data_IF_597238751553
#
_entry.id   IF_597238751553
#
_cell.length_a   1.000
_cell.length_b   1.000
_cell.length_c   1.000
_cell.angle_alpha   90.00
_cell.angle_beta   90.00
_cell.angle_gamma   90.00
#
_symmetry.space_group_name_H-M   'P 1'
#
loop_
_entity.id
_entity.type
_entity.pdbx_description
1 polymer ?
#
# COMPACT_ATOMS: atom_id res chain seq x y z
N UNK A 1 -11.72 25.07 48.66
CA UNK A 1 -12.21 26.23 47.77
C UNK A 1 -12.39 25.11 46.62
N UNK A 2 -13.58 24.73 46.33
CA UNK A 2 -14.53 24.89 46.51
C UNK A 2 -15.93 25.89 46.12
N UNK A 3 -16.66 25.60 45.46
CA UNK A 3 -18.24 26.62 44.76
C UNK A 3 -17.38 27.28 43.69
N UNK A 4 -18.41 27.46 42.63
CA UNK A 4 -19.66 27.04 42.32
C UNK A 4 -19.67 27.14 40.76
N UNK A 5 -20.59 26.46 40.19
CA UNK A 5 -20.99 26.39 38.87
C UNK A 5 -22.32 27.40 38.11
N UNK A 6 -22.86 27.36 37.02
CA UNK A 6 -24.40 27.84 36.62
C UNK A 6 -23.97 29.05 36.25
N UNK A 7 -25.05 29.65 35.12
CA UNK A 7 -25.64 30.24 34.54
C UNK A 7 -26.31 29.44 33.07
N UNK A 8 -27.18 29.06 33.38
CA UNK A 8 -27.89 28.65 31.96
C UNK A 8 -28.87 30.11 31.10
N UNK A 9 -28.33 29.93 29.82
CA UNK A 9 -29.21 30.87 28.95
C UNK A 9 -30.24 30.58 28.57
N UNK A 10 -31.04 30.90 27.71
CA UNK A 10 -32.61 30.71 27.07
C UNK A 10 -32.60 30.75 25.74
N UNK A 11 -32.89 30.19 25.09
CA UNK A 11 -33.09 30.41 23.39
C UNK A 11 -34.70 29.90 23.20
N UNK A 12 -35.56 31.50 23.09
CA UNK A 12 -36.75 31.56 22.06
C UNK A 12 -37.52 30.06 21.84
N UNK A 13 -38.70 29.84 21.72
CA UNK A 13 -39.05 29.04 20.79
C UNK A 13 -39.95 29.57 19.30
N UNK A 14 -40.44 28.80 18.41
CA UNK A 14 -41.61 29.27 17.90
C UNK A 14 -41.30 29.63 16.15
N UNK A 15 -41.01 28.88 15.12
CA UNK A 15 -42.00 29.45 13.73
C UNK A 15 -42.46 28.21 13.20
N UNK A 16 -44.23 28.13 12.77
CA UNK A 16 -44.16 26.58 11.99
C UNK A 16 -45.06 26.34 11.06
N UNK A 17 -44.44 25.78 9.98
CA UNK A 17 -45.72 25.41 8.94
C UNK A 17 -45.71 26.57 7.61
N UNK A 18 -45.83 25.93 6.66
CA UNK A 18 -46.74 25.72 5.31
C UNK A 18 -46.02 24.97 4.37
N UNK A 19 -46.95 23.86 4.26
CA UNK A 19 -47.79 22.96 3.45
C UNK A 19 -46.66 22.89 1.59
N UNK A 20 -47.12 21.66 0.35
CA UNK A 20 -46.84 21.51 -0.16
C UNK A 20 -46.75 19.73 -0.65
N UNK A 21 -48.05 19.68 -1.02
CA UNK A 21 -47.96 17.49 -0.96
C UNK A 21 -48.45 17.21 -2.30
N UNK A 22 -47.86 16.91 -2.71
CA UNK A 22 -48.08 15.99 -3.94
C UNK A 22 -46.99 14.41 -4.12
N UNK A 23 -47.48 13.23 -4.30
CA UNK A 23 -48.67 12.69 -4.62
C UNK A 23 -49.42 11.81 -5.43
N UNK A 24 -49.74 10.36 -5.23
CA UNK A 24 -49.11 9.19 -6.33
C UNK A 24 -48.13 8.15 -6.62
N UNK A 25 -47.93 7.04 -6.54
CA UNK A 25 -49.26 5.93 -6.28
C UNK A 25 -48.70 4.99 -6.55
N UNK A 26 -49.47 3.84 -5.47
CA UNK A 26 -49.07 2.28 -5.03
C UNK A 26 -49.56 1.45 -6.71
N UNK A 27 -48.48 0.06 -6.42
CA UNK A 27 -48.35 -1.09 -6.51
C UNK A 27 -48.23 -2.00 -6.19
N UNK A 28 -49.06 -3.07 -5.41
CA UNK A 28 -48.75 -4.29 -4.43
C UNK A 28 -49.32 -4.89 -5.95
N UNK A 29 -48.66 -6.07 -5.95
CA UNK A 29 -48.95 -7.78 -5.90
C UNK A 29 -47.39 -8.16 -5.72
N UNK A 30 -47.45 -9.57 -5.79
CA UNK A 30 -47.73 -10.26 -4.69
C UNK A 30 -46.77 -11.91 -5.08
N UNK A 31 -47.16 -12.74 -4.15
CA UNK A 31 -45.73 -13.52 -4.03
C UNK A 31 -46.06 -14.53 -4.79
N UNK A 32 -44.93 -15.73 -5.30
CA UNK A 32 -44.91 -16.94 -5.97
C UNK A 32 -44.02 -17.80 -5.22
N UNK A 33 -43.71 -18.62 -4.57
CA UNK A 33 -43.88 -20.05 -4.33
C UNK A 33 -42.62 -20.54 -4.32
N UNK A 34 -42.23 -21.15 -3.05
CA UNK A 34 -40.96 -22.23 -3.07
C UNK A 34 -42.21 -23.74 -2.76
N UNK A 35 -41.44 -24.92 -3.67
CA UNK A 35 -41.85 -25.93 -3.65
C UNK A 35 -40.78 -27.27 -4.35
N UNK A 36 -40.63 -28.60 -4.20
CA UNK A 36 -39.56 -29.26 -3.75
C UNK A 36 -39.43 -30.64 -4.85
N UNK A 37 -38.47 -30.88 -5.02
CA UNK A 37 -38.64 -32.57 -5.27
C UNK A 37 -36.93 -32.76 -5.00
N UNK A 38 -35.87 -33.64 -4.21
CA UNK A 38 -36.89 -35.18 -4.17
C UNK A 38 -35.65 -36.72 -5.25
N UNK A 39 -34.96 -36.95 -4.25
CA UNK A 39 -34.10 -38.05 -4.52
C UNK A 39 -35.08 -39.10 -5.65
N UNK A 40 -33.98 -40.05 -6.02
CA UNK A 40 -34.14 -41.73 -6.62
C UNK A 40 -32.44 -41.71 -6.40
N UNK A 41 -31.86 -42.56 -5.49
CA UNK A 41 -31.51 -43.81 -4.97
C UNK A 41 -31.31 -45.21 -5.91
N UNK A 42 -31.04 -46.21 -4.85
CA UNK A 42 -29.71 -47.46 -5.64
C UNK A 42 -28.51 -47.35 -5.85
N UNK A 43 -27.63 -48.42 -6.00
CA UNK A 43 -27.87 -49.52 -4.33
C UNK A 43 -26.13 -49.64 -4.16
N UNK A 44 -25.42 -49.52 -3.08
CA UNK A 44 -24.05 -50.76 -2.80
C UNK A 44 -23.93 -52.49 -3.43
N UNK A 45 -23.14 -53.02 -3.06
CA UNK A 45 -22.08 -51.95 -1.63
C UNK A 45 -20.76 -52.85 -2.15
N UNK A 46 -19.73 -51.94 -1.29
CA UNK A 46 -18.31 -52.40 -0.73
C UNK A 46 -17.47 -53.37 -1.29
N UNK A 47 -16.04 -52.95 -1.01
CA UNK A 47 -15.10 -53.87 -0.81
C UNK A 47 -13.88 -52.91 -0.82
N UNK A 48 -12.75 -53.78 0.03
CA UNK A 48 -11.34 -52.77 0.44
C UNK A 48 -10.34 -53.20 -0.65
N UNK A 49 -8.82 -52.36 -0.10
CA UNK A 49 -7.91 -52.66 -0.51
C UNK A 49 -7.24 -52.84 -1.89
N UNK A 50 -6.19 -51.55 -1.82
CA UNK A 50 -4.73 -51.58 -1.08
C UNK A 50 -3.57 -52.36 -2.25
N UNK A 51 -3.00 -51.46 -2.63
CA UNK A 51 -1.35 -51.31 -3.29
C UNK A 51 -0.83 -52.45 -4.30
N UNK A 52 0.25 -51.59 -4.63
CA UNK A 52 1.39 -52.57 -5.35
C UNK A 52 0.72 -52.93 -6.83
N UNK A 53 2.06 -52.85 -7.93
CA UNK A 53 2.79 -52.29 -8.38
C UNK A 53 3.52 -52.07 -9.53
N UNK A 54 4.53 -51.66 -10.01
CA UNK A 54 5.10 -51.52 -11.45
C UNK A 54 5.59 -53.27 -11.86
N UNK A 55 6.11 -53.23 -13.60
CA UNK A 55 6.41 -52.28 -14.55
C UNK A 55 6.05 -52.94 -15.93
N UNK A 56 6.13 -52.08 -16.79
CA UNK A 56 7.16 -51.99 -17.97
C UNK A 56 6.94 -52.89 -19.08
N UNK A 57 6.80 -52.53 -20.34
CA UNK A 57 7.44 -52.77 -21.91
C UNK A 57 7.04 -53.65 -22.94
N UNK A 58 7.39 -53.61 -24.20
CA UNK A 58 7.82 -54.27 -24.91
C UNK A 58 6.11 -53.63 -26.30
N UNK A 59 5.91 -53.31 -26.84
CA UNK A 59 6.44 -53.39 -28.23
C UNK A 59 6.10 -54.85 -28.97
N UNK A 60 6.02 -54.09 -30.73
CA UNK A 60 5.26 -55.60 -31.51
C UNK A 60 5.98 -55.68 -32.52
N UNK A 61 6.15 -57.25 -33.15
CA UNK A 61 6.89 -57.56 -34.27
C UNK A 61 6.07 -57.81 -35.35
N UNK A 62 6.52 -57.36 -36.38
CA UNK A 62 7.01 -58.23 -37.98
C UNK A 62 7.66 -57.48 -38.84
N UNK A 63 9.05 -57.64 -39.61
CA UNK A 63 9.24 -58.68 -40.46
C UNK A 63 8.94 -58.00 -41.97
N UNK A 64 10.24 -58.03 -42.37
CA UNK A 64 10.84 -58.58 -43.32
C UNK A 64 11.62 -57.98 -44.11
N UNK A 65 12.97 -58.57 -44.18
CA UNK A 65 14.24 -59.03 -45.28
C UNK A 65 13.86 -58.56 -46.84
N UNK A 66 14.85 -57.94 -47.64
CA UNK A 66 16.20 -58.34 -48.21
C UNK A 66 17.08 -57.44 -48.64
N UNK A 67 17.76 -57.13 -49.48
CA UNK A 67 19.00 -58.04 -49.24
C UNK A 67 20.54 -56.37 -49.51
N UNK A 68 21.33 -57.46 -48.95
CA UNK A 68 23.12 -56.73 -48.47
C UNK A 68 23.57 -56.76 -49.91
N UNK A 69 24.48 -55.60 -49.64
CA UNK A 69 25.79 -56.06 -49.86
C UNK A 69 26.78 -54.73 -49.23
N UNK A 70 28.00 -55.62 -49.37
CA UNK A 70 29.06 -55.13 -48.34
C UNK A 70 30.14 -54.46 -49.24
N UNK A 71 30.62 -53.33 -48.95
CA UNK A 71 32.05 -53.03 -48.76
C UNK A 71 32.86 -52.12 -48.05
N UNK A 72 33.85 -52.23 -47.83
CA UNK A 72 34.86 -51.37 -46.55
C UNK A 72 34.81 -49.59 -46.70
N UNK A 73 35.67 -48.94 -45.35
CA UNK A 73 36.04 -48.53 -44.68
C UNK A 73 37.21 -47.63 -45.73
N UNK A 74 37.87 -46.19 -45.60
CA UNK A 74 38.09 -45.90 -43.75
C UNK A 74 37.95 -44.37 -43.83
N UNK A 75 38.42 -44.04 -42.22
CA UNK A 75 38.25 -42.95 -41.42
C UNK A 75 39.30 -41.75 -42.18
N UNK A 76 38.54 -40.95 -42.85
CA UNK A 76 39.87 -39.49 -42.99
C UNK A 76 38.68 -38.19 -42.34
N UNK A 77 39.08 -37.26 -41.48
CA UNK A 77 38.55 -36.10 -40.86
C UNK A 77 38.79 -35.23 -41.75
N UNK A 78 38.02 -33.72 -42.16
CA UNK A 78 38.05 -32.67 -42.59
C UNK A 78 37.93 -31.40 -41.44
N UNK A 79 38.39 -30.20 -42.06
CA UNK A 79 38.42 -29.11 -41.25
C UNK A 79 37.56 -27.78 -41.84
N UNK A 80 37.49 -27.19 -41.04
CA UNK A 80 36.90 -25.61 -41.54
C UNK A 80 36.18 -25.01 -42.36
N UNK A 81 35.18 -25.04 -42.45
CA UNK A 81 34.57 -23.89 -43.20
C UNK A 81 33.11 -23.15 -42.82
N UNK A 82 33.26 -22.02 -42.42
CA UNK A 82 32.32 -20.73 -42.49
C UNK A 82 30.82 -21.18 -43.49
N UNK A 83 29.82 -20.40 -42.61
CA UNK A 83 29.16 -19.95 -41.28
C UNK A 83 27.41 -19.54 -41.90
N UNK A 84 26.44 -19.83 -41.54
CA UNK A 84 25.50 -19.18 -41.51
C UNK A 84 24.83 -20.06 -40.30
N UNK A 85 24.28 -19.06 -39.23
CA UNK A 85 23.08 -18.19 -38.73
C UNK A 85 22.21 -18.65 -38.80
N UNK A 86 20.96 -18.84 -37.53
CA UNK A 86 20.93 -18.18 -36.73
C UNK A 86 20.74 -18.94 -35.71
N UNK A 87 21.29 -18.98 -34.59
CA UNK A 87 21.13 -18.88 -32.75
C UNK A 87 20.22 -18.12 -32.86
N UNK A 88 18.63 -18.74 -32.18
CA UNK A 88 17.80 -17.92 -31.03
C UNK A 88 18.08 -17.65 -29.71
N UNK A 89 19.27 -17.01 -29.55
CA UNK A 89 19.45 -16.29 -27.89
C UNK A 89 18.23 -15.40 -28.17
N UNK A 90 17.19 -15.42 -27.84
CA UNK A 90 16.36 -14.40 -27.06
C UNK A 90 17.02 -13.94 -26.24
N UNK A 91 17.69 -12.95 -25.97
CA UNK A 91 18.20 -11.75 -24.99
C UNK A 91 16.47 -11.41 -24.43
N UNK A 92 16.36 -12.20 -23.17
CA UNK A 92 15.56 -10.96 -22.53
C UNK A 92 16.27 -10.07 -21.60
N UNK A 93 16.21 -9.22 -22.50
CA UNK A 93 16.32 -7.45 -22.17
C UNK A 93 15.19 -7.50 -21.02
N UNK A 94 15.90 -8.08 -19.89
CA UNK A 94 15.10 -7.38 -18.39
C UNK A 94 14.85 -5.70 -18.51
N UNK A 95 14.39 -5.38 -19.15
CA UNK A 95 13.94 -3.71 -18.86
C UNK A 95 13.67 -4.18 -17.53
N UNK A 96 14.75 -3.48 -16.34
CA UNK A 96 14.34 -2.89 -14.98
C UNK A 96 13.45 -1.74 -15.16
N UNK A 97 12.36 -2.51 -14.89
CA UNK A 97 11.58 -1.31 -14.55
C UNK A 97 11.27 -0.64 -13.71
N UNK A 98 11.95 0.98 -14.15
CA UNK A 98 11.78 2.00 -12.74
C UNK A 98 10.66 1.88 -11.95
N UNK A 99 10.90 2.68 -10.91
CA UNK A 99 9.60 2.28 -9.62
C UNK A 99 8.79 3.80 -10.33
N UNK A 100 7.51 2.78 -10.17
CA UNK A 100 6.26 3.99 -10.79
C UNK A 100 6.46 5.07 -9.56
N UNK A 101 6.12 4.89 -8.45
CA UNK A 101 6.03 5.58 -7.43
C UNK A 101 7.98 5.61 -6.53
N UNK A 102 8.24 7.11 -7.26
CA UNK A 102 9.53 7.57 -6.25
C UNK A 102 9.02 8.87 -5.82
N UNK A 103 8.73 8.39 -4.23
CA UNK A 103 7.61 9.42 -3.75
C UNK A 103 7.74 10.05 -2.21
N UNK A 104 7.24 10.94 -1.87
CA UNK A 104 7.83 11.47 -0.32
C UNK A 104 6.23 11.72 0.26
N UNK A 105 6.44 11.48 1.29
CA UNK A 105 5.40 12.02 2.47
C UNK A 105 5.83 13.73 2.39
N UNK A 106 4.98 14.64 2.15
CA UNK A 106 5.01 16.10 2.28
C UNK A 106 3.96 16.97 3.32
N UNK A 107 3.24 16.02 4.14
CA UNK A 107 1.67 16.57 4.79
C UNK A 107 2.97 17.76 5.40
N UNK A 108 3.98 18.04 6.09
CA UNK A 108 4.29 18.62 6.93
C UNK A 108 4.86 20.30 6.23
N UNK A 109 4.34 20.27 4.80
CA UNK A 109 4.89 21.52 3.75
C UNK A 109 4.22 22.47 4.18
N UNK A 110 3.56 22.79 4.19
CA UNK A 110 2.71 24.02 4.55
C UNK A 110 3.07 24.52 5.71
N UNK A 111 2.96 23.84 6.81
CA UNK A 111 3.42 24.00 8.76
C UNK A 111 4.45 24.23 8.80
N UNK A 112 5.79 23.96 7.85
CA UNK A 112 7.37 24.21 7.71
C UNK A 112 7.56 25.50 7.42
N UNK A 113 6.81 25.91 6.00
CA UNK A 113 6.88 26.99 5.40
C UNK A 113 6.22 27.99 6.15
N UNK A 114 4.63 27.91 6.87
CA UNK A 114 4.39 28.75 7.91
C UNK A 114 5.13 29.38 9.10
N UNK A 115 5.99 28.32 9.29
CA UNK A 115 7.07 28.60 10.37
C UNK A 115 8.42 29.88 9.65
N UNK A 116 8.49 29.95 8.74
CA UNK A 116 9.62 30.15 8.15
C UNK A 116 10.33 30.09 7.42
N UNK A 117 10.24 28.62 7.70
CA UNK A 117 11.40 28.00 6.66
C UNK A 117 11.32 27.94 5.17
N UNK A 118 12.54 27.76 4.46
CA UNK A 118 12.72 27.81 2.78
C UNK A 118 13.54 27.18 2.56
N UNK A 119 13.08 26.40 1.35
CA UNK A 119 14.25 25.23 0.92
C UNK A 119 14.66 25.78 -0.37
N UNK A 120 16.47 25.17 -0.45
CA UNK A 120 16.83 25.97 -1.52
C UNK A 120 17.52 24.30 -2.19
N UNK A 121 17.96 24.72 -3.85
CA UNK A 121 18.92 24.06 -4.35
C UNK A 121 20.13 24.72 -4.56
N UNK A 122 21.10 24.01 -4.79
CA UNK A 122 22.43 24.53 -4.85
C UNK A 122 22.37 26.33 -4.85
N UNK A 123 21.80 26.63 -3.61
CA UNK A 123 21.59 28.14 -2.90
C UNK A 123 20.78 29.22 -3.61
N UNK A 124 19.64 28.52 -4.81
CA UNK A 124 18.49 28.73 -5.52
C UNK A 124 17.13 28.51 -4.28
N UNK A 125 16.75 29.61 -3.96
CA UNK A 125 15.38 29.41 -3.29
C UNK A 125 14.30 29.09 -4.22
N UNK A 126 13.43 28.04 -3.61
CA UNK A 126 11.84 27.63 -4.85
C UNK A 126 11.65 26.53 -3.68
N UNK A 127 9.92 26.35 -3.94
CA UNK A 127 8.90 25.29 -3.32
C UNK A 127 9.62 24.04 -3.38
N UNK A 128 9.29 23.34 -2.39
CA UNK A 128 9.93 22.32 -2.48
C UNK A 128 9.25 21.18 -2.91
N UNK A 129 8.20 20.93 -3.53
CA UNK A 129 7.50 20.12 -4.30
C UNK A 129 8.37 20.38 -5.43
N UNK A 130 8.93 21.44 -6.20
CA UNK A 130 9.56 21.82 -7.65
C UNK A 130 10.84 21.47 -7.32
N UNK A 131 11.54 21.12 -6.03
CA UNK A 131 12.55 20.74 -5.95
C UNK A 131 12.45 19.04 -6.19
N UNK A 132 11.46 18.48 -5.40
CA UNK A 132 11.51 17.17 -5.67
C UNK A 132 10.97 16.67 -6.82
N UNK A 133 10.54 17.22 -7.52
CA UNK A 133 10.64 17.02 -9.24
C UNK A 133 11.42 17.20 -10.10
N UNK A 134 12.09 18.13 -9.45
CA UNK A 134 13.60 18.66 -10.32
C UNK A 134 14.37 17.42 -9.98
N UNK A 135 14.52 16.44 -9.23
CA UNK A 135 15.55 15.50 -8.56
C UNK A 135 14.40 14.40 -8.82
N UNK A 136 14.00 13.96 -9.67
CA UNK A 136 12.67 12.69 -10.40
C UNK A 136 11.72 12.14 -9.60
N UNK A 137 10.81 13.06 -8.57
CA UNK A 137 9.96 12.60 -7.87
C UNK A 137 8.57 12.59 -8.70
N UNK A 138 7.91 11.70 -8.58
CA UNK A 138 6.59 11.12 -9.57
C UNK A 138 5.23 11.13 -8.84
N UNK A 139 5.52 10.96 -7.22
CA UNK A 139 4.30 10.96 -6.40
C UNK A 139 4.27 11.79 -5.24
N UNK A 140 3.26 11.94 -4.44
CA UNK A 140 3.78 12.61 -3.05
C UNK A 140 2.34 11.81 -2.10
N UNK A 141 2.81 11.56 -0.78
CA UNK A 141 1.72 11.27 -0.19
C UNK A 141 1.51 12.65 0.78
N UNK A 142 0.03 12.48 1.19
CA UNK A 142 -0.77 13.67 2.18
C UNK A 142 -1.11 12.79 3.10
N UNK A 143 -1.05 12.83 4.77
CA UNK A 143 -2.25 12.65 5.49
C UNK A 143 -2.80 13.73 5.99
N UNK A 144 -4.53 12.98 6.18
CA UNK A 144 -5.20 13.56 6.51
C UNK A 144 -6.53 12.96 7.56
N UNK A 145 -6.00 14.03 8.82
CA UNK A 145 -7.00 13.64 9.99
C UNK A 145 -8.15 13.97 10.25
N UNK A 146 -9.37 13.69 10.85
CA UNK A 146 -10.28 14.46 11.08
C UNK A 146 -10.61 15.82 11.65
N UNK A 147 -9.85 15.96 12.03
CA UNK A 147 -9.90 16.99 13.23
C UNK A 147 -8.13 17.62 13.24
N UNK A 148 -7.85 18.81 13.97
CA UNK A 148 -7.07 19.64 14.28
C UNK A 148 -5.80 20.02 12.48
N UNK A 149 -4.58 20.15 13.06
CA UNK A 149 -3.73 20.80 12.00
C UNK A 149 -3.76 20.15 10.55
N UNK A 150 -3.97 18.80 10.39
CA UNK A 150 -4.30 18.20 8.96
C UNK A 150 -5.23 17.98 8.62
N UNK A 151 -5.84 18.58 8.64
CA UNK A 151 -7.82 18.28 8.52
C UNK A 151 -8.05 18.72 6.96
N UNK A 152 -8.83 18.07 6.46
CA UNK A 152 -9.65 18.20 4.92
C UNK A 152 -9.25 19.09 3.98
N UNK A 153 -9.21 20.49 5.07
CA UNK A 153 -9.02 21.68 4.48
C UNK A 153 -7.21 21.74 4.12
N UNK A 154 -6.67 21.62 5.14
CA UNK A 154 -5.28 21.63 4.63
C UNK A 154 -4.52 20.23 4.14
N UNK A 155 -5.30 19.28 3.55
CA UNK A 155 -4.88 17.81 3.24
C UNK A 155 -5.12 18.43 1.58
N UNK A 156 -6.38 18.97 0.79
CA UNK A 156 -6.64 19.95 -0.02
C UNK A 156 -6.15 20.96 -0.33
N UNK A 157 -5.63 21.66 0.50
CA UNK A 157 -4.32 22.78 0.41
C UNK A 157 -3.01 22.52 -0.20
N UNK A 158 -2.72 21.02 0.48
CA UNK A 158 -1.64 20.19 -0.09
C UNK A 158 -1.51 19.62 -1.00
N UNK A 159 -2.48 19.06 -1.31
CA UNK A 159 -2.75 18.33 -2.38
C UNK A 159 -3.03 18.82 -3.68
N UNK A 160 -3.68 20.02 -3.95
CA UNK A 160 -3.13 21.25 -5.04
C UNK A 160 -1.87 21.48 -5.61
N UNK A 161 -1.09 21.36 -4.51
CA UNK A 161 0.42 21.69 -4.99
C UNK A 161 1.27 20.54 -5.70
N UNK A 162 0.45 18.92 -5.06
CA UNK A 162 1.03 18.20 -5.41
C UNK A 162 0.51 17.63 -7.05
N UNK A 163 -0.62 18.23 -7.34
CA UNK A 163 -0.90 17.91 -8.71
C UNK A 163 -0.67 19.02 -9.30
N UNK A 164 -0.26 20.28 -9.06
CA UNK A 164 -0.32 21.69 -10.04
C UNK A 164 1.53 21.57 -10.21
N UNK A 165 1.70 20.44 -9.28
CA UNK A 165 3.27 20.32 -9.40
C UNK A 165 3.21 19.14 -10.44
N UNK A 166 2.31 18.42 -10.88
CA UNK A 166 1.92 17.30 -11.73
C UNK A 166 2.40 16.07 -11.47
N UNK A 167 2.48 15.76 -10.07
CA UNK A 167 2.79 14.44 -9.33
C UNK A 167 1.59 13.49 -8.85
N UNK A 168 1.50 12.48 -9.08
CA UNK A 168 0.97 11.51 -7.97
C UNK A 168 0.32 11.95 -6.70
N UNK A 169 -1.22 11.75 -6.50
CA UNK A 169 -1.87 12.27 -5.36
C UNK A 169 -1.75 11.18 -4.80
N UNK A 170 -1.16 11.06 -3.70
CA UNK A 170 -1.71 9.73 -2.68
C UNK A 170 -2.21 10.45 -1.60
N UNK A 171 -3.42 10.12 -0.93
CA UNK A 171 -3.69 10.30 0.43
C UNK A 171 -4.18 9.16 0.94
N UNK A 172 -3.45 9.74 2.38
CA UNK A 172 -3.46 8.69 3.80
C UNK A 172 -4.49 9.16 4.30
N UNK A 173 -5.54 8.27 4.73
CA UNK A 173 -6.32 8.54 5.43
C UNK A 173 -6.25 7.78 6.83
N UNK A 174 -5.73 8.99 8.05
CA UNK A 174 -5.85 8.15 9.05
C UNK A 174 -7.20 7.66 10.47
N UNK A 175 -8.33 8.38 9.86
CA UNK A 175 -9.25 7.87 10.21
C UNK A 175 -9.58 8.07 12.14
N UNK A 176 -8.58 8.84 12.72
CA UNK A 176 -8.42 9.64 13.37
C UNK A 176 -7.90 10.81 13.99
N UNK A 177 -8.19 11.87 14.73
CA UNK A 177 -7.93 12.77 15.27
C UNK A 177 -6.50 13.70 15.29
N UNK A 178 -5.75 12.53 15.55
CA UNK A 178 -3.91 12.50 15.77
C UNK A 178 -3.44 11.83 14.60
N UNK A 179 -2.57 11.35 15.09
CA UNK A 179 -1.71 9.92 14.83
C UNK A 179 -2.34 8.77 14.87
N UNK A 180 -2.17 8.13 13.54
CA UNK A 180 -2.87 6.67 13.59
C UNK A 180 -1.43 5.88 12.88
N UNK A 181 -1.50 4.31 14.29
CA UNK A 181 -0.28 3.85 14.23
C UNK A 181 -0.58 2.22 14.25
N UNK A 182 0.64 1.66 14.70
CA UNK A 182 -0.07 0.08 15.59
C UNK A 182 -0.44 0.13 16.73
N UNK A 183 -0.23 1.26 17.52
CA UNK A 183 -0.38 1.73 18.94
C UNK A 183 -1.47 2.30 19.49
N UNK A 184 -1.95 3.15 18.20
CA UNK A 184 -2.94 4.60 18.37
C UNK A 184 -3.84 4.07 17.14
N UNK A 185 -5.44 4.02 17.13
CA UNK A 185 -6.20 4.01 16.32
C UNK A 185 -7.95 4.62 16.74
N UNK A 186 -7.98 5.68 17.35
CA UNK A 186 -8.82 6.20 18.24
C UNK A 186 -9.93 6.36 17.38
N UNK A 187 -11.12 6.29 17.73
CA UNK A 187 -12.44 6.78 17.26
C UNK A 187 -12.50 7.77 17.57
N UNK A 188 -12.44 8.75 16.33
CA UNK A 188 -12.74 10.76 16.24
C UNK A 188 -13.28 11.19 17.11
N UNK A 189 -13.36 11.82 17.86
CA UNK A 189 -14.14 12.94 18.37
C UNK A 189 -15.40 12.84 17.71
N UNK A 190 -16.76 12.74 18.18
CA UNK A 190 -18.03 12.83 17.80
C UNK A 190 -18.47 11.80 16.79
N UNK A 191 -17.71 10.84 15.97
CA UNK A 191 -17.89 9.60 15.41
C UNK A 191 -19.04 8.85 16.22
N UNK A 192 -19.69 8.02 15.64
CA UNK A 192 -20.15 6.70 16.40
C UNK A 192 -19.26 5.73 16.80
N UNK A 193 -19.80 5.02 17.71
CA UNK A 193 -19.31 4.24 18.72
C UNK A 193 -19.68 2.56 18.44
N UNK A 194 -20.42 2.32 17.73
CA UNK A 194 -20.79 1.66 16.78
C UNK A 194 -20.39 1.11 15.63
N UNK A 195 -20.39 -0.17 15.33
CA UNK A 195 -20.07 -0.60 13.71
C UNK A 195 -20.94 0.15 12.44
N UNK A 196 -22.52 -0.32 13.01
CA UNK A 196 -23.00 0.54 11.82
C UNK A 196 -23.19 1.81 11.48
N UNK A 197 -22.96 2.56 12.71
CA UNK A 197 -22.65 4.22 12.74
C UNK A 197 -21.46 4.50 11.63
N UNK A 198 -20.18 3.90 12.78
CA UNK A 198 -18.57 3.56 11.83
C UNK A 198 -19.26 3.11 10.23
N UNK A 199 -19.46 2.40 9.93
CA UNK A 199 -19.87 1.76 8.62
C UNK A 199 -20.27 3.25 7.77
N UNK A 200 -21.21 3.72 8.36
CA UNK A 200 -21.91 4.99 7.71
C UNK A 200 -20.73 6.08 7.61
N UNK A 201 -20.07 6.31 8.81
CA UNK A 201 -19.15 7.54 8.92
C UNK A 201 -17.74 7.89 8.34
N UNK A 202 -17.22 6.40 8.29
CA UNK A 202 -16.46 5.76 7.07
C UNK A 202 -16.53 5.54 5.56
N UNK A 203 -17.43 6.42 5.13
CA UNK A 203 -18.11 6.38 4.06
C UNK A 203 -17.40 6.74 2.72
N UNK A 204 -16.14 7.76 3.12
CA UNK A 204 -15.20 8.48 2.43
C UNK A 204 -16.02 9.24 1.07
N UNK A 205 -17.35 9.37 0.79
CA UNK A 205 -17.83 10.05 -0.46
C UNK A 205 -17.26 11.67 -0.57
N UNK A 206 -17.84 11.67 0.72
CA UNK A 206 -17.12 13.19 0.68
C UNK A 206 -15.54 14.11 0.82
N UNK A 207 -14.91 13.65 1.21
CA UNK A 207 -13.27 13.66 0.96
C UNK A 207 -12.60 13.06 -0.39
N UNK A 208 -13.65 12.40 -1.28
CA UNK A 208 -12.62 11.97 -2.32
C UNK A 208 -13.63 13.56 -3.38
N UNK A 209 -14.94 13.34 -3.03
CA UNK A 209 -16.01 14.38 -3.64
C UNK A 209 -15.27 15.97 -3.55
N UNK A 210 -14.54 15.91 -2.27
CA UNK A 210 -14.08 17.53 -2.37
C UNK A 210 -12.69 17.76 -2.95
N UNK A 211 -11.95 16.65 -3.41
CA UNK A 211 -10.58 16.43 -3.97
C UNK A 211 -10.99 17.04 -6.05
N UNK A 212 -12.14 16.22 -5.80
CA UNK A 212 -12.91 16.09 -7.33
C UNK A 212 -13.26 18.06 -7.68
N UNK A 213 -14.57 18.27 -6.55
CA UNK A 213 -14.69 19.55 -6.33
C UNK A 213 -13.41 20.87 -6.61
N UNK A 214 -12.39 20.29 -6.70
CA UNK A 214 -10.98 21.37 -6.05
C UNK A 214 -10.28 21.23 -7.98
N UNK A 215 -10.62 20.29 -8.71
CA UNK A 215 -10.41 19.53 -9.91
C UNK A 215 -8.62 18.91 -9.46
N UNK A 216 -8.95 18.45 -8.61
CA UNK A 216 -7.23 17.44 -7.77
C UNK A 216 -7.34 16.03 -7.29
N UNK A 217 -8.35 15.44 -8.42
CA UNK A 217 -8.93 14.23 -7.93
C UNK A 217 -7.65 13.34 -7.49
N UNK A 218 -7.86 12.58 -6.49
CA UNK A 218 -7.27 11.54 -5.82
C UNK A 218 -6.69 10.17 -6.50
N UNK A 219 -5.22 10.08 -6.76
CA UNK A 219 -4.69 9.14 -7.58
C UNK A 219 -4.88 7.61 -6.77
N UNK A 220 -4.39 7.56 -5.58
CA UNK A 220 -4.13 6.70 -4.44
C UNK A 220 -5.06 6.97 -3.26
N UNK A 221 -6.02 6.62 -2.85
CA UNK A 221 -6.90 6.39 -1.52
C UNK A 221 -6.32 5.44 -0.69
N UNK A 222 -5.28 6.00 0.64
CA UNK A 222 -5.15 5.23 1.60
C UNK A 222 -6.25 4.62 2.41
N UNK A 223 -6.56 3.49 2.86
CA UNK A 223 -7.87 3.68 3.82
C UNK A 223 -7.24 3.10 5.26
N UNK A 224 -7.03 4.16 5.87
CA UNK A 224 -5.92 3.33 7.26
C UNK A 224 -4.50 3.67 7.75
N UNK A 225 -4.27 4.00 8.06
CA UNK A 225 -2.70 4.21 8.54
C UNK A 225 -2.15 3.09 9.44
N UNK A 226 -1.20 2.46 9.04
CA UNK A 226 -0.33 1.12 10.08
C UNK A 226 -1.65 0.25 10.83
N UNK A 227 -1.94 -0.28 10.10
CA UNK A 227 -3.79 -1.18 10.67
C UNK A 227 -3.10 -1.91 10.83
N UNK A 228 -2.32 -3.04 11.31
CA UNK A 228 -2.01 -4.10 11.95
C UNK A 228 -2.70 -4.65 12.82
N UNK A 229 -3.17 -3.92 14.09
CA UNK A 229 -4.61 -4.14 14.84
C UNK A 229 -5.45 -3.59 14.26
N UNK A 230 -5.95 -3.54 13.49
CA UNK A 230 -6.87 -2.88 12.77
C UNK A 230 -6.95 -1.20 12.95
N UNK A 231 -8.64 -0.55 12.92
CA UNK A 231 -8.77 0.79 13.08
C UNK A 231 -9.96 1.36 13.89
N UNK A 232 -10.31 2.37 13.83
CA UNK A 232 -11.37 2.77 14.46
C UNK A 232 -11.91 2.19 16.01
N UNK A 233 -10.35 1.77 16.89
CA UNK A 233 -10.49 1.20 18.38
C UNK A 233 -11.59 1.62 18.91
N UNK A 234 -12.71 0.71 20.11
CA UNK A 234 -12.33 -0.82 20.23
C UNK A 234 -13.20 -1.53 18.50
N UNK A 235 -13.99 -1.00 17.92
CA UNK A 235 -14.74 -1.07 17.20
C UNK A 235 -14.16 -2.51 16.02
N UNK A 236 -12.84 -1.50 15.34
CA UNK A 236 -12.21 -2.46 14.13
C UNK A 236 -10.88 -3.25 15.14
N UNK A 237 -10.63 -2.73 16.39
CA UNK A 237 -9.88 -3.90 16.90
C UNK A 237 -9.47 -5.75 16.67
N UNK A 238 -8.73 -5.60 16.19
CA UNK A 238 -8.32 -7.36 15.85
C UNK A 238 -8.50 -8.06 17.21
N UNK A 239 -7.34 -7.82 18.08
CA UNK A 239 -7.30 -8.19 19.28
C UNK A 239 -8.43 -8.17 20.23
N UNK A 240 -9.37 -7.55 20.18
CA UNK A 240 -10.38 -7.46 20.82
C UNK A 240 -11.46 -8.30 20.26
N UNK A 241 -12.30 -7.70 19.03
CA UNK A 241 -12.92 -8.12 18.07
C UNK A 241 -12.96 -9.18 16.80
N UNK A 242 -11.73 -9.33 16.39
CA UNK A 242 -11.43 -10.25 15.78
C UNK A 242 -11.67 -9.09 14.33
N UNK A 243 -11.47 -9.82 13.01
CA UNK A 243 -11.59 -9.44 11.97
C UNK A 243 -12.72 -8.74 11.42
N UNK A 244 -14.03 -9.12 11.46
CA UNK A 244 -15.42 -9.06 11.39
C UNK A 244 -15.74 -7.64 11.10
N UNK A 245 -15.28 -6.72 12.10
CA UNK A 245 -15.45 -5.61 12.36
C UNK A 245 -14.83 -4.72 11.43
N UNK A 246 -13.79 -5.01 11.57
CA UNK A 246 -12.50 -4.28 10.63
C UNK A 246 -12.60 -4.52 9.27
N UNK A 247 -12.90 -5.70 8.36
CA UNK A 247 -13.09 -6.17 7.37
C UNK A 247 -14.23 -5.16 6.73
N UNK A 248 -15.39 -5.25 7.51
CA UNK A 248 -16.55 -4.07 7.49
C UNK A 248 -16.56 -2.94 7.42
N UNK A 249 -15.56 -2.53 8.05
CA UNK A 249 -15.07 -0.83 7.91
C UNK A 249 -14.08 -0.49 6.88
N UNK A 250 -13.66 -1.80 6.37
CA UNK A 250 -12.62 -1.47 5.08
C UNK A 250 -13.38 -0.98 3.92
N UNK A 251 -14.37 -2.11 3.83
CA UNK A 251 -14.99 -2.43 2.50
C UNK A 251 -15.76 -0.83 2.36
N UNK A 252 -16.56 -0.77 3.40
CA UNK A 252 -17.48 0.30 3.61
C UNK A 252 -16.78 1.60 3.24
N UNK A 253 -15.15 2.14 3.42
CA UNK A 253 -14.40 3.38 2.74
C UNK A 253 -14.08 3.11 1.53
N UNK A 254 -13.05 1.53 0.93
CA UNK A 254 -13.41 1.76 -0.34
C UNK A 254 -14.46 1.80 -1.03
N UNK A 255 -16.28 0.70 -0.83
CA UNK A 255 -16.53 0.82 -1.75
C UNK A 255 -17.24 2.82 -1.90
N UNK A 256 -16.89 3.36 -0.34
CA UNK A 256 -17.32 5.17 -0.30
C UNK A 256 -16.43 5.44 -1.42
N UNK A 257 -15.20 5.58 -1.60
CA UNK A 257 -14.33 6.21 -2.05
C UNK A 257 -14.46 6.24 -3.51
N UNK A 258 -15.00 5.02 -3.92
CA UNK A 258 -14.75 4.32 -5.33
C UNK A 258 -16.40 4.68 -5.88
N UNK A 259 -17.36 5.46 -5.29
CA UNK A 259 -18.66 6.02 -5.12
C UNK A 259 -18.49 7.36 -5.94
N UNK A 260 -17.10 8.53 -5.70
CA UNK A 260 -17.26 9.45 -6.29
C UNK A 260 -16.04 9.69 -6.85
N UNK A 261 -15.00 8.90 -7.15
CA UNK A 261 -14.61 9.00 -8.03
C UNK A 261 -13.57 7.44 -8.49
N UNK A 262 -12.20 7.35 -8.95
CA UNK A 262 -11.61 6.14 -9.33
C UNK A 262 -10.37 5.85 -9.10
N UNK A 263 -10.19 6.09 -7.50
CA UNK A 263 -8.83 6.23 -7.10
C UNK A 263 -8.19 4.63 -7.16
N UNK A 264 -7.27 4.16 -6.93
CA UNK A 264 -6.66 3.26 -6.77
C UNK A 264 -6.96 2.91 -5.14
N UNK A 265 -7.39 1.75 -4.75
CA UNK A 265 -7.59 1.34 -3.56
C UNK A 265 -5.94 1.23 -2.60
N UNK A 266 -5.69 1.89 -1.90
CA UNK A 266 -4.57 1.48 -1.52
C UNK A 266 -5.09 0.86 0.16
N UNK A 267 -4.19 0.04 1.05
CA UNK A 267 -4.20 -0.41 2.86
C UNK A 267 -3.01 -0.46 2.93
N UNK A 268 -2.27 0.26 4.68
CA UNK A 268 -1.01 0.44 4.46
C UNK A 268 -0.98 -0.09 6.50
N UNK A 269 -0.13 -1.34 5.78
CA UNK A 269 0.50 -2.53 7.39
C UNK A 269 1.66 -1.70 7.48
N UNK A 270 1.99 -1.23 9.30
CA UNK A 270 3.55 -1.57 9.55
C UNK A 270 4.41 -2.94 9.38
N UNK A 271 5.23 -2.57 9.64
CA UNK A 271 6.74 -3.94 9.71
C UNK A 271 6.19 -4.77 8.62
N UNK A 272 6.56 -3.80 6.89
CA UNK A 272 6.92 -5.03 5.68
C UNK A 272 7.69 -6.14 5.82
N UNK A 273 8.89 -6.15 6.70
CA UNK A 273 9.84 -7.12 6.82
C UNK A 273 8.97 -8.66 7.49
N UNK A 274 8.04 -8.81 8.55
CA UNK A 274 7.15 -9.52 9.18
C UNK A 274 6.36 -9.86 8.51
N UNK A 275 6.97 -10.93 7.43
CA UNK A 275 5.67 -12.11 6.54
C UNK A 275 4.52 -12.65 7.93
N UNK A 276 4.41 -12.90 9.11
CA UNK A 276 3.82 -13.33 9.55
C UNK A 276 2.57 -12.45 10.30
N UNK A 277 2.98 -11.14 10.31
CA UNK A 277 2.37 -10.23 11.01
C UNK A 277 1.32 -9.85 9.43
N UNK A 278 2.05 -9.64 8.23
CA UNK A 278 1.04 -9.77 6.99
C UNK A 278 0.26 -10.38 6.42
N UNK A 279 1.02 -11.59 6.92
CA UNK A 279 -0.24 -13.08 6.55
C UNK A 279 -1.56 -13.25 7.34
N UNK A 280 -1.26 -13.05 8.07
CA UNK A 280 -2.59 -12.95 9.45
C UNK A 280 -3.25 -11.88 9.35
N UNK A 281 -2.79 -10.81 8.90
CA UNK A 281 -4.05 -9.34 8.84
C UNK A 281 -4.58 -9.94 7.16
N UNK A 282 -3.81 -10.27 6.57
CA UNK A 282 -4.69 -10.38 4.81
C UNK A 282 -5.42 -11.43 4.66
N UNK A 283 -5.20 -12.70 5.56
CA UNK A 283 -5.87 -13.90 5.27
C UNK A 283 -7.27 -13.56 6.56
N UNK A 284 -7.07 -12.71 7.18
CA UNK A 284 -8.12 -12.32 8.60
C UNK A 284 -9.19 -11.56 7.87
N UNK A 285 -8.45 -10.13 6.98
CA UNK A 285 -9.43 -9.23 6.71
C UNK A 285 -9.94 -9.68 5.52
N UNK A 286 -9.68 -10.52 4.48
CA UNK A 286 -10.56 -11.78 3.14
C UNK A 286 -11.67 -12.83 3.47
N UNK A 287 -11.04 -13.04 4.88
CA UNK A 287 -11.53 -14.28 5.64
C UNK A 287 -13.24 -13.75 5.53
N UNK A 288 -13.40 -12.98 5.78
CA UNK A 288 -15.06 -12.03 6.51
C UNK A 288 -15.90 -12.34 5.21
N UNK A 289 -16.65 -13.09 4.98
CA UNK A 289 -17.82 -13.16 3.82
C UNK A 289 -18.34 -12.01 3.62
N UNK A 290 -18.63 -11.28 2.64
CA UNK A 290 -19.39 -10.44 2.26
C UNK A 290 -18.95 -8.86 3.20
N UNK A 291 -17.54 -8.72 3.02
CA UNK A 291 -17.09 -7.74 3.46
C UNK A 291 -16.03 -7.60 2.98
N UNK A 292 -14.62 -6.66 2.95
CA UNK A 292 -13.43 -6.65 2.05
C UNK A 292 -13.10 -7.60 1.45
N UNK A 293 -13.31 -7.90 0.39
CA UNK A 293 -11.96 -8.76 -1.01
C UNK A 293 -11.34 -8.52 -1.67
N UNK A 294 -10.03 -9.24 -1.67
CA UNK A 294 -8.76 -8.93 -2.73
C UNK A 294 -9.05 -8.13 -3.89
N UNK A 295 -10.47 -8.29 -4.82
CA UNK A 295 -10.91 -7.40 -5.56
C UNK A 295 -10.96 -5.86 -5.53
N UNK A 296 -10.85 -5.43 -4.28
CA UNK A 296 -11.64 -4.11 -3.90
C UNK A 296 -10.30 -3.37 -3.33
N UNK A 297 -8.48 -4.06 -3.34
CA UNK A 297 -7.47 -3.37 -3.05
C UNK A 297 -7.06 -3.55 -4.25
N UNK A 298 -6.37 -2.51 -4.80
CA UNK A 298 -5.11 -2.00 -6.23
C UNK A 298 -3.85 -2.21 -5.30
N UNK A 299 -3.42 -1.56 -4.00
CA UNK A 299 -1.87 -1.84 -3.69
C UNK A 299 -2.09 -2.11 -2.10
N UNK A 300 -1.01 -2.70 -1.69
CA UNK A 300 -0.52 -3.53 -0.80
C UNK A 300 0.36 -2.39 -0.46
N UNK A 301 0.39 -1.19 0.82
CA UNK A 301 1.18 -0.54 1.29
C UNK A 301 2.42 -0.96 2.43
N UNK A 302 3.43 -0.71 2.91
CA UNK A 302 4.38 -1.25 3.76
C UNK A 302 4.93 -0.42 4.22
N UNK A 303 5.00 -0.19 5.50
CA UNK A 303 6.22 0.59 6.09
C UNK A 303 7.19 -0.10 6.49
N UNK A 304 8.75 0.73 6.65
CA UNK A 304 9.70 -0.57 6.73
C UNK A 304 11.14 0.77 7.18
N UNK A 305 11.38 0.34 8.22
CA UNK A 305 12.43 1.54 8.99
C UNK A 305 13.29 0.54 9.72
N UNK A 306 14.95 1.43 9.62
CA UNK A 306 15.40 0.28 10.31
C UNK A 306 15.86 0.77 11.91
N UNK A 307 15.09 1.50 12.35
CA UNK A 307 15.48 1.78 13.87
C UNK A 307 14.52 1.62 14.82
N UNK A 308 13.63 0.79 14.39
CA UNK A 308 12.74 -0.04 15.51
C UNK A 308 12.81 -1.13 15.81
N UNK A 309 13.57 -1.96 15.26
CA UNK A 309 14.09 -3.40 16.21
C UNK A 309 14.57 -3.89 14.60
N UNK A 310 16.28 -4.43 15.16
CA UNK A 310 17.00 -5.54 14.38
C UNK A 310 16.52 -6.27 13.49
N UNK A 311 15.38 -6.75 13.42
CA UNK A 311 14.86 -7.49 12.61
C UNK A 311 14.34 -6.50 11.42
N UNK A 312 13.77 -5.83 11.25
CA UNK A 312 13.54 -4.84 10.06
C UNK A 312 14.77 -5.13 8.44
N UNK A 313 15.46 -6.40 7.89
CA UNK A 313 16.64 -6.21 7.39
C UNK A 313 15.55 -6.31 5.79
N UNK A 314 16.71 -5.89 5.06
CA UNK A 314 16.60 -6.15 3.35
C UNK A 314 16.21 -7.15 3.16
N UNK A 315 16.82 -8.55 3.61
CA UNK A 315 16.62 -9.92 3.77
C UNK A 315 15.14 -10.61 4.37
N UNK A 316 15.06 -9.68 5.35
CA UNK A 316 13.40 -10.30 5.65
C UNK A 316 12.55 -9.42 4.83
N UNK A 317 12.61 -8.18 4.20
CA UNK A 317 11.75 -7.60 3.87
C UNK A 317 11.63 -8.38 2.57
N UNK A 318 12.76 -8.67 1.43
CA UNK A 318 12.48 -9.38 0.04
C UNK A 318 11.64 -10.82 0.39
N UNK A 319 12.05 -11.32 1.73
CA UNK A 319 11.04 -12.85 2.24
C UNK A 319 9.97 -12.47 1.66
N UNK A 320 9.59 -11.37 2.99
CA UNK A 320 7.99 -11.20 3.56
C UNK A 320 7.15 -10.67 1.85
N UNK A 321 8.01 -9.97 1.38
CA UNK A 321 7.55 -8.70 0.11
C UNK A 321 7.34 -9.81 -1.23
N UNK A 322 8.16 -11.35 -1.12
CA UNK A 322 7.91 -11.99 -2.07
C UNK A 322 7.33 -12.79 -1.51
N UNK A 323 6.32 -13.24 -0.35
CA UNK A 323 5.36 -14.25 -0.34
C UNK A 323 3.90 -13.26 -0.31
N UNK A 324 4.22 -12.11 -0.03
CA UNK A 324 3.04 -11.10 -0.31
C UNK A 324 2.70 -11.14 -1.63
N UNK A 325 3.60 -10.85 -2.63
CA UNK A 325 3.10 -10.92 -4.48
C UNK A 325 3.15 -12.63 -4.50
N UNK A 326 3.38 -13.62 -4.10
CA UNK A 326 3.09 -14.77 -4.23
C UNK A 326 2.06 -15.05 -4.13
N UNK A 327 1.12 -14.49 -2.74
CA UNK A 327 0.08 -15.26 -2.03
C UNK A 327 -1.46 -14.59 -2.87
N UNK A 328 -1.02 -13.40 -2.66
CA UNK A 328 -1.94 -12.54 -2.95
C UNK A 328 -1.94 -11.47 -4.41
N UNK A 329 -0.94 -11.22 -5.41
CA UNK A 329 -0.88 -11.10 -6.50
C UNK A 329 -1.13 -9.41 -6.73
N UNK A 330 -0.83 -9.13 -5.85
CA UNK A 330 -1.07 -7.18 -5.60
C UNK A 330 0.49 -6.81 -5.63
N UNK A 331 0.27 -5.44 -6.14
CA UNK A 331 0.94 -4.49 -6.44
C UNK A 331 1.20 -3.90 -4.75
N UNK A 332 3.20 -3.80 -4.83
CA UNK A 332 3.37 -3.70 -3.57
C UNK A 332 4.10 -2.20 -3.56
N UNK A 333 4.23 -1.49 -2.50
CA UNK A 333 4.82 -0.15 -2.06
C UNK A 333 5.53 -0.31 -0.60
N UNK A 334 6.60 0.19 -0.68
CA UNK A 334 7.36 0.84 0.88
C UNK A 334 6.40 1.95 0.77
N UNK A 335 5.45 2.04 1.59
CA UNK A 335 4.54 3.49 2.00
C UNK A 335 5.10 4.45 2.93
N UNK A 336 6.01 3.87 3.87
CA UNK A 336 7.09 4.77 4.50
C UNK A 336 8.59 3.70 5.19
N UNK A 337 9.28 5.16 4.54
CA UNK A 337 10.91 4.49 5.03
C UNK A 337 11.62 5.78 5.12
N UNK A 338 12.73 5.82 6.20
CA UNK A 338 13.89 6.78 6.61
C UNK A 338 14.90 6.02 6.43
N UNK A 339 16.54 7.06 6.39
CA UNK A 339 17.10 6.78 6.88
C UNK A 339 18.20 7.49 7.49
N UNK A 340 18.86 7.48 8.95
CA UNK A 340 19.68 8.79 9.08
C UNK A 340 20.84 9.35 8.72
N UNK A 341 20.64 10.60 8.32
CA UNK A 341 21.97 11.67 8.39
C UNK A 341 22.71 11.48 9.47
N UNK A 342 21.97 11.82 10.62
CA UNK A 342 22.60 11.78 12.02
C UNK A 342 21.79 10.79 12.99
N UNK A 343 22.14 9.78 13.90
CA UNK A 343 22.05 9.04 14.43
C UNK A 343 23.36 8.13 15.52
N UNK A 344 22.80 7.77 16.62
CA UNK A 344 23.62 7.88 18.06
C UNK A 344 23.34 6.95 18.98
N UNK A 345 23.61 6.34 19.15
CA UNK A 345 23.02 5.29 20.52
C UNK A 345 21.89 4.10 20.12
N UNK A 346 21.82 4.09 18.44
CA UNK A 346 20.48 2.98 18.17
C UNK A 346 21.48 2.16 17.49
N UNK A 347 20.92 1.03 17.43
CA UNK A 347 21.68 0.04 16.62
C UNK A 347 20.41 -0.27 15.24
N UNK A 348 21.10 0.00 14.39
CA UNK A 348 19.97 -0.32 13.17
C UNK A 348 20.05 -1.49 12.29
N UNK A 349 18.89 -2.02 11.78
CA UNK A 349 19.22 -3.43 11.16
C UNK A 349 20.31 -3.66 10.20
N UNK A 350 20.81 -2.40 9.07
CA UNK A 350 21.49 -2.82 8.19
C UNK A 350 23.24 -2.29 8.90
N UNK A 351 23.54 -2.19 10.00
CA UNK A 351 24.78 -1.94 10.50
C UNK A 351 25.63 -1.39 9.17
N UNK A 352 25.87 -2.06 8.16
CA UNK A 352 27.11 -2.16 7.48
C UNK A 352 26.65 -0.74 6.51
N UNK A 353 25.38 -0.50 6.54
CA UNK A 353 25.30 0.89 5.66
C UNK A 353 25.32 1.98 6.16
N UNK A 354 26.25 3.40 6.23
CA UNK A 354 26.56 4.20 6.91
C UNK A 354 25.87 5.03 7.43
N UNK A 355 25.61 5.78 8.52
CA UNK A 355 25.06 6.69 9.24
C UNK A 355 25.45 7.81 8.71
N UNK A 356 24.55 8.63 7.18
CA UNK A 356 25.23 9.48 6.51
C UNK A 356 24.21 9.55 5.21
N UNK A 357 24.37 10.78 4.93
CA UNK A 357 24.14 11.56 3.54
C UNK A 357 23.84 10.48 2.43
N UNK A 358 25.37 10.06 2.17
CA UNK A 358 25.24 8.63 1.52
C UNK A 358 24.42 7.24 1.83
N UNK A 359 24.04 7.02 2.96
CA UNK A 359 23.74 5.97 3.11
C UNK A 359 22.58 5.65 3.06
N UNK A 360 21.66 7.45 2.64
CA UNK A 360 20.36 7.24 3.04
C UNK A 360 20.23 6.80 1.54
N UNK A 361 20.91 7.29 0.62
CA UNK A 361 20.78 6.65 -0.83
C UNK A 361 20.85 5.21 -1.17
N UNK A 362 22.16 4.56 -0.48
CA UNK A 362 22.06 3.23 -0.49
C UNK A 362 21.04 2.21 0.47
N UNK A 363 20.69 2.56 1.48
CA UNK A 363 19.18 1.95 1.65
C UNK A 363 18.38 2.00 0.76
N UNK A 364 17.69 3.29 0.53
CA UNK A 364 16.78 3.85 -0.83
C UNK A 364 16.84 2.70 -1.92
N UNK A 365 18.25 2.58 -2.46
CA UNK A 365 18.56 1.76 -3.59
C UNK A 365 18.54 0.10 -3.23
N UNK A 366 19.16 0.12 -2.00
CA UNK A 366 18.67 -1.11 -1.64
C UNK A 366 17.34 -1.91 -1.89
N UNK A 367 16.58 -0.87 -0.83
CA UNK A 367 14.73 -1.38 -0.90
C UNK A 367 14.23 -1.19 -2.41
N UNK A 368 14.76 -0.64 -3.40
CA UNK A 368 14.77 -0.37 -5.07
C UNK A 368 15.16 -1.65 -5.70
N UNK A 369 16.12 -2.30 -5.38
CA UNK A 369 16.75 -3.97 -5.72
C UNK A 369 15.73 -4.94 -5.01
N UNK A 370 15.57 -4.95 -3.80
CA UNK A 370 14.29 -5.21 -3.08
C UNK A 370 13.20 -5.18 -4.04
N UNK A 371 12.02 -4.47 -4.42
CA UNK A 371 11.30 -4.00 -4.81
C UNK A 371 10.81 -4.48 -6.60
N UNK A 372 12.32 -4.34 -7.15
CA UNK A 372 12.52 -4.21 -8.59
C UNK A 372 12.84 -5.98 -8.77
N UNK A 373 12.88 -6.53 -7.39
CA UNK A 373 13.39 -8.31 -7.55
C UNK A 373 12.04 -8.51 -7.52
N UNK A 374 10.82 -8.46 -7.19
CA UNK A 374 9.57 -8.64 -6.96
C UNK A 374 9.21 -9.56 -7.96
N UNK A 375 8.32 -11.10 -7.77
CA UNK A 375 8.24 -11.79 -8.95
C UNK A 375 6.78 -10.66 -9.57
N UNK A 376 6.61 -10.65 -11.07
CA UNK A 376 6.04 -10.51 -12.22
C UNK A 376 5.89 -8.63 -11.87
N UNK A 377 6.64 -8.70 -11.35
CA UNK A 377 7.28 -6.61 -11.45
C UNK A 377 6.22 -5.98 -10.36
N UNK A 378 5.76 -6.59 -9.63
CA UNK A 378 4.87 -6.26 -8.70
C UNK A 378 5.08 -5.15 -7.47
N UNK A 379 6.54 -5.13 -7.29
CA UNK A 379 7.23 -3.74 -6.60
C UNK A 379 6.92 -2.82 -7.45
N UNK A 380 6.47 -1.15 -6.63
CA UNK A 380 6.04 -0.45 -7.80
C UNK A 380 6.83 0.66 -7.13
N UNK A 381 7.06 0.93 -5.70
CA UNK A 381 7.21 2.50 -5.01
C UNK A 381 7.92 2.12 -3.67
N UNK A 382 8.57 3.52 -3.40
CA UNK A 382 8.82 4.16 -2.23
C UNK A 382 8.87 5.39 -2.31
N UNK A 383 8.15 5.07 -0.78
CA UNK A 383 7.86 6.70 -0.22
C UNK A 383 8.46 6.77 1.14
N UNK A 384 9.41 8.17 0.85
CA UNK A 384 10.31 8.19 2.13
C UNK A 384 9.57 9.57 2.92
N UNK A 385 9.44 9.15 3.98
CA UNK A 385 8.51 9.79 4.88
C UNK A 385 9.22 11.18 5.26
N UNK A 386 8.46 11.99 5.28
CA UNK A 386 8.80 13.67 5.75
C UNK A 386 10.29 14.45 5.37
N UNK A 387 10.90 13.76 4.58
CA UNK A 387 12.05 14.25 3.89
C UNK A 387 12.19 16.05 4.16
N UNK A 388 11.70 16.62 4.35
CA UNK A 388 11.38 17.72 4.62
C UNK A 388 11.53 18.76 5.85
N UNK A 389 11.08 18.09 6.87
CA UNK A 389 10.32 18.31 8.37
C UNK A 389 11.45 18.80 9.11
N UNK A 390 11.45 20.06 9.02
CA UNK A 390 13.00 20.88 9.68
C UNK A 390 11.91 21.40 10.96
N UNK A 391 12.75 21.17 11.80
CA UNK A 391 12.21 21.37 13.49
C UNK A 391 11.84 19.92 13.96
N UNK A 392 11.80 18.90 13.17
CA UNK A 392 11.14 17.80 13.99
C UNK A 392 12.10 16.85 12.88
N UNK A 393 13.51 16.98 12.62
CA UNK A 393 14.23 16.17 11.90
C UNK A 393 15.06 14.60 12.43
N UNK A 394 14.29 14.27 13.90
CA UNK A 394 14.52 13.08 14.27
C UNK A 394 13.15 11.91 13.57
N UNK A 395 12.59 12.40 13.58
CA UNK A 395 11.29 12.23 13.04
C UNK A 395 10.30 10.99 13.64
N UNK A 396 10.13 11.34 15.11
CA UNK A 396 9.52 10.37 15.49
C UNK A 396 10.53 8.93 16.28
N UNK A 397 11.66 8.79 15.36
CA UNK A 397 12.33 7.97 15.77
C UNK A 397 13.62 8.37 16.65
N UNK A 398 14.18 7.29 17.53
CA UNK A 398 15.45 7.54 18.10
C UNK A 398 16.67 7.91 17.31
N UNK A 399 16.56 8.38 16.42
CA UNK A 399 17.89 8.90 15.65
C UNK A 399 17.70 10.63 15.93
N UNK A 400 18.74 11.29 15.72
CA UNK A 400 18.83 12.47 15.60
C UNK A 400 18.04 13.18 14.49
N UNK A 401 18.72 12.86 12.64
CA UNK A 401 18.20 13.42 12.01
C UNK A 401 18.04 12.47 10.50
N UNK A 402 16.98 12.42 10.42
CA UNK A 402 16.82 11.26 9.26
C UNK A 402 16.28 12.47 7.94
N UNK A 403 15.93 13.79 7.86
CA UNK A 403 15.83 14.44 6.85
C UNK A 403 16.92 14.18 5.27
N UNK A 404 15.99 14.95 4.50
CA UNK A 404 17.34 14.84 3.24
C UNK A 404 17.38 16.77 2.57
N UNK A 405 17.01 17.25 3.80
CA UNK A 405 17.55 18.89 3.96
C UNK A 405 18.11 18.90 5.12
N UNK A 406 19.58 20.34 5.31
CA UNK A 406 19.79 20.50 6.73
C UNK A 406 19.04 21.45 6.89
N UNK A 407 19.65 21.87 8.35
CA UNK A 407 18.62 23.07 8.89
C UNK A 407 18.52 24.27 8.78
N UNK A 408 19.20 24.69 7.60
CA UNK A 408 18.96 26.28 6.53
C UNK A 408 17.56 26.13 5.56
N UNK A 409 16.99 24.53 5.13
CA UNK A 409 16.45 24.30 4.19
C UNK A 409 17.16 24.02 2.60
N UNK A 410 18.53 24.04 3.01
CA UNK A 410 19.70 23.24 2.09
C UNK A 410 19.51 22.05 1.46
N UNK A 411 18.94 21.14 0.27
CA UNK A 411 18.58 19.95 -0.09
C UNK A 411 19.83 19.38 0.52
N UNK A 412 20.25 18.17 0.52
CA UNK A 412 21.13 17.35 0.71
C UNK A 412 21.45 16.12 -0.73
N UNK A 413 22.59 15.98 -0.89
CA UNK A 413 22.53 14.89 -1.77
C UNK A 413 21.80 14.13 -2.18
N UNK A 414 21.48 13.26 -1.16
CA UNK A 414 20.32 12.62 -1.17
C UNK A 414 18.76 12.73 -1.36
N UNK A 415 18.86 14.17 -1.94
CA UNK A 415 17.63 14.25 -2.51
C UNK A 415 17.81 13.56 -3.70
N UNK A 416 18.63 13.26 -4.35
CA UNK A 416 18.69 12.57 -5.47
C UNK A 416 17.92 10.79 -5.73
N UNK A 417 17.64 10.58 -4.31
CA UNK A 417 16.74 9.58 -4.20
C UNK A 417 15.90 9.43 -4.73
N UNK A 418 15.30 10.39 -5.68
CA UNK A 418 14.12 9.89 -6.63
C UNK A 418 14.24 10.04 -7.98
N UNK A 419 15.61 9.67 -8.32
CA UNK A 419 15.82 9.73 -9.75
C UNK A 419 15.99 8.92 -10.47
N UNK A 420 15.79 8.13 -11.76
CA UNK A 420 15.92 6.88 -12.40
C UNK A 420 16.96 6.06 -11.82
N UNK A 421 18.29 7.04 -11.97
CA UNK A 421 19.79 6.26 -11.80
C UNK A 421 20.03 5.50 -10.67
N UNK A 422 18.77 5.20 -9.84
CA UNK A 422 19.64 4.75 -8.18
C UNK A 422 19.26 3.09 -7.89
#
# INVERSE_FOLDING_TARGET
MTRNPEVLGRVPRDWLERLGASGRRDCILGPLSRAPWERQRLVGPAQREQLTGDPGSRSCIHDHDAPIKLYNEPRETPSSKMRAIYLLLAAFVTVASALTYRAADISSLIVVEDSGVQYSQNGVGMPFEDILVANGMTAARVRIWTAGQYNLTYGLAVGKRIKDAGLTLHVDLHYSDTWADPGHQAIPSGWPTDLSGLNTQIYEQSVVQAFADQETPIDILQVGNEINNGLLWPVGEISVNGFDGLSQLLNSAAHGGLSAGTPKILIHLANGWDWSDLQYFWEGVFGIQGALTPSEVDIMGVSFYPFYGTNATLANLSSSLTNLVNEFGKPVVVAETNWPASCSGVTLSEPEIPVSVQGQEEWTGDIKSVLTSLPNGLGQGIYYWEPGWIGNAALGSSCSDNLLVDSSGAVRQSIDIFGDDM
#
